data_IF_550147272937
#
_entry.id   IF_550147272937
#
_cell.length_a   1.000
_cell.length_b   1.000
_cell.length_c   1.000
_cell.angle_alpha   90.00
_cell.angle_beta   90.00
_cell.angle_gamma   90.00
#
_symmetry.space_group_name_H-M   'P 1'
#
loop_
_entity.id
_entity.type
_entity.pdbx_description
1 polymer ?
#
# COMPACT_ATOMS: atom_id res chain seq x y z
N UNK A 1 56.23 32.48 14.23
CA UNK A 1 56.06 31.08 13.54
C UNK A 1 54.45 31.18 13.26
N UNK A 2 53.75 31.53 12.59
CA UNK A 2 52.72 32.14 11.82
C UNK A 2 51.66 30.62 11.75
N UNK A 3 50.65 30.25 12.58
CA UNK A 3 49.58 29.75 11.11
C UNK A 3 48.05 29.36 11.88
N UNK A 4 47.37 30.55 11.72
CA UNK A 4 45.65 30.41 12.92
C UNK A 4 45.13 29.63 11.52
N UNK A 5 44.52 28.81 11.76
CA UNK A 5 43.11 28.96 10.87
C UNK A 5 42.01 28.03 11.71
N UNK A 6 41.08 29.31 11.74
CA UNK A 6 39.84 29.25 12.06
C UNK A 6 39.34 29.26 10.29
N UNK A 7 37.85 28.06 10.27
CA UNK A 7 36.77 27.89 9.63
C UNK A 7 35.65 27.55 10.27
N UNK A 8 34.71 28.39 10.87
CA UNK A 8 33.72 29.11 10.37
C UNK A 8 32.66 28.14 10.25
N UNK A 9 31.76 27.97 10.79
CA UNK A 9 30.21 27.90 11.22
C UNK A 9 29.72 28.20 9.81
N UNK A 10 28.90 26.86 9.11
CA UNK A 10 28.18 27.40 8.46
C UNK A 10 26.69 26.54 8.50
N UNK A 11 26.04 27.31 8.94
CA UNK A 11 24.73 27.17 8.92
C UNK A 11 24.04 26.61 7.49
N UNK A 12 23.37 24.91 7.47
CA UNK A 12 22.87 24.90 6.29
C UNK A 12 21.84 24.10 6.84
N UNK A 13 20.57 24.68 6.02
CA UNK A 13 19.13 24.85 5.99
C UNK A 13 18.39 23.73 5.82
N UNK A 14 17.59 24.28 7.15
CA UNK A 14 16.34 24.02 6.91
C UNK A 14 15.55 22.72 6.43
N UNK A 15 15.14 21.73 7.22
CA UNK A 15 13.98 20.57 6.67
C UNK A 15 12.82 21.22 7.50
N UNK A 16 12.48 21.81 7.42
CA UNK A 16 10.92 22.45 7.67
C UNK A 16 9.86 22.00 6.47
N UNK A 17 9.72 20.90 6.21
CA UNK A 17 8.44 20.57 5.10
C UNK A 17 8.53 19.42 5.78
N UNK A 18 8.22 19.05 7.13
CA UNK A 18 7.93 18.02 7.59
C UNK A 18 6.41 17.90 8.74
N UNK A 19 6.29 18.77 9.23
CA UNK A 19 5.93 18.78 10.80
C UNK A 19 4.48 19.15 10.55
N UNK A 20 3.51 19.32 9.36
CA UNK A 20 2.18 19.54 8.96
C UNK A 20 1.45 18.27 8.73
N UNK A 21 1.91 17.31 8.54
CA UNK A 21 1.25 16.16 7.59
C UNK A 21 0.57 14.66 8.31
N UNK A 22 1.10 14.69 9.60
CA UNK A 22 0.80 13.86 10.62
C UNK A 22 -0.74 13.57 11.18
N UNK A 23 -1.56 14.73 11.42
CA UNK A 23 -2.99 15.21 11.69
C UNK A 23 -3.88 15.24 10.57
N UNK A 24 -3.30 15.55 9.24
CA UNK A 24 -4.39 15.94 8.67
C UNK A 24 -4.84 15.53 7.66
N UNK A 25 -4.56 13.84 7.55
CA UNK A 25 -4.71 12.41 7.07
C UNK A 25 -5.08 11.55 7.60
N UNK A 26 -4.64 11.66 8.93
CA UNK A 26 -4.86 10.51 10.26
C UNK A 26 -5.69 9.60 10.26
N UNK A 27 -7.10 10.04 9.46
CA UNK A 27 -8.29 8.19 9.08
C UNK A 27 -7.81 8.24 7.87
N UNK A 28 -7.14 8.37 6.83
CA UNK A 28 -6.76 8.10 5.36
C UNK A 28 -5.42 7.05 5.92
N UNK A 29 -4.37 7.71 6.71
CA UNK A 29 -3.38 6.89 7.24
C UNK A 29 -3.96 5.56 8.28
N UNK A 30 -5.04 5.84 9.18
CA UNK A 30 -4.95 4.54 10.00
C UNK A 30 -6.28 3.23 8.77
N UNK A 31 -6.23 4.01 8.27
CA UNK A 31 -7.51 2.87 7.10
C UNK A 31 -6.78 1.98 6.09
N UNK A 32 -5.60 2.88 5.60
CA UNK A 32 -4.48 2.46 4.77
C UNK A 32 -3.41 1.07 5.44
N UNK A 33 -3.24 1.83 6.86
CA UNK A 33 -2.35 1.12 7.82
C UNK A 33 -3.28 -0.08 8.11
N UNK A 34 -4.81 -0.14 8.37
CA UNK A 34 -5.43 -1.38 8.92
C UNK A 34 -5.40 -2.76 7.99
N UNK A 35 -5.68 -2.07 6.43
CA UNK A 35 -5.48 -2.65 4.96
C UNK A 35 -4.26 -3.94 4.78
N UNK A 36 -3.42 -2.70 4.92
CA UNK A 36 -2.14 -3.36 5.07
C UNK A 36 -1.79 -4.43 6.19
N UNK A 37 -1.59 -4.32 7.35
CA UNK A 37 -2.18 -5.04 8.28
C UNK A 37 -2.93 -6.73 7.67
N UNK A 38 -4.06 -6.12 7.37
CA UNK A 38 -5.10 -7.61 6.89
C UNK A 38 -4.01 -8.24 5.60
N UNK A 39 -3.76 -7.51 4.78
CA UNK A 39 -3.12 -8.82 3.96
C UNK A 39 -1.86 -9.69 4.60
N UNK A 40 -1.53 -9.01 5.42
CA UNK A 40 0.02 -9.58 6.17
C UNK A 40 -0.80 -10.97 7.66
N UNK A 41 -1.77 -10.50 7.59
CA UNK A 41 -2.64 -11.83 8.49
C UNK A 41 -2.31 -12.85 7.85
N UNK A 42 -2.71 -14.13 8.72
CA UNK A 42 -2.94 -15.72 8.52
C UNK A 42 -4.15 -15.10 8.25
N UNK A 43 -4.86 -15.57 6.94
CA UNK A 43 -6.49 -15.68 6.72
C UNK A 43 -6.77 -16.07 5.06
N UNK A 44 -7.75 -16.93 5.47
CA UNK A 44 -8.99 -17.17 4.05
C UNK A 44 -8.90 -15.89 2.79
N UNK A 45 -8.18 -16.71 1.84
CA UNK A 45 -8.88 -15.57 0.61
C UNK A 45 -10.07 -14.94 0.28
N UNK A 46 -11.25 -16.05 1.02
CA UNK A 46 -13.03 -15.37 0.97
C UNK A 46 -12.49 -14.39 2.47
N UNK A 47 -12.14 -14.33 3.30
CA UNK A 47 -12.24 -13.59 4.52
C UNK A 47 -11.17 -12.04 4.00
N UNK A 48 -10.01 -12.56 3.54
CA UNK A 48 -9.12 -11.19 3.49
C UNK A 48 -10.26 -10.54 1.93
N UNK A 49 -10.74 -11.31 1.20
CA UNK A 49 -11.65 -10.17 0.10
C UNK A 49 -12.47 -9.67 0.76
N UNK A 50 -13.42 -9.78 1.69
CA UNK A 50 -14.48 -9.10 2.72
C UNK A 50 -14.20 -7.77 3.33
N UNK A 51 -12.62 -8.16 3.51
CA UNK A 51 -12.18 -7.18 4.78
C UNK A 51 -11.08 -6.23 3.72
N UNK A 52 -10.83 -6.56 2.24
CA UNK A 52 -10.23 -5.39 1.73
C UNK A 52 -11.48 -4.60 0.96
N UNK A 53 -12.81 -5.11 0.36
CA UNK A 53 -13.71 -4.48 0.41
C UNK A 53 -13.98 -3.02 0.91
N UNK A 54 -14.14 -3.64 2.57
CA UNK A 54 -14.59 -2.67 3.68
C UNK A 54 -13.20 -2.04 3.39
N UNK A 55 -12.50 -1.50 3.10
CA UNK A 55 -11.25 -0.97 3.33
C UNK A 55 -11.53 -0.16 2.08
N UNK A 56 -11.29 -0.38 1.05
CA UNK A 56 -11.43 0.26 -0.25
C UNK A 56 -13.36 1.13 -0.03
N UNK A 57 -14.36 0.17 0.62
CA UNK A 57 -14.91 1.56 0.85
C UNK A 57 -15.11 2.91 2.01
N UNK A 58 -14.37 2.51 2.80
CA UNK A 58 -13.83 3.55 3.88
C UNK A 58 -12.81 4.67 3.03
N UNK A 59 -11.71 4.42 2.34
CA UNK A 59 -10.47 4.91 1.82
C UNK A 59 -11.62 5.76 0.78
N UNK A 60 -12.69 5.42 -0.67
CA UNK A 60 -13.09 6.19 -0.75
C UNK A 60 -14.20 7.20 -0.08
N UNK A 61 -14.92 7.01 0.91
CA UNK A 61 -14.90 8.07 1.54
C UNK A 61 -14.59 9.14 2.29
N UNK A 62 -13.33 8.53 2.86
CA UNK A 62 -12.09 9.37 3.35
C UNK A 62 -11.59 10.64 2.34
N UNK A 63 -11.47 11.29 2.74
CA UNK A 63 -11.20 13.19 1.90
C UNK A 63 -9.41 13.39 2.24
N UNK A 64 -8.67 13.49 1.73
CA UNK A 64 -7.42 14.00 1.79
C UNK A 64 -6.97 15.25 1.81
N UNK A 65 -6.60 16.22 2.93
CA UNK A 65 -6.70 17.33 2.81
C UNK A 65 -5.34 17.98 2.03
N UNK A 66 -4.23 17.62 2.38
CA UNK A 66 -2.96 17.73 1.34
C UNK A 66 -2.50 17.21 0.26
N UNK A 67 -1.47 17.36 -0.76
CA UNK A 67 -1.45 17.12 -1.65
C UNK A 67 -0.91 15.86 -1.75
N UNK A 68 0.19 15.49 -0.96
CA UNK A 68 0.64 14.32 -0.27
C UNK A 68 -0.61 13.14 -0.03
N UNK A 69 -1.64 13.75 0.29
CA UNK A 69 -2.62 12.98 1.28
C UNK A 69 -3.54 12.39 -0.24
N UNK A 70 -3.82 13.23 -1.01
CA UNK A 70 -3.94 12.83 -2.61
C UNK A 70 -3.60 12.02 -3.26
N UNK A 71 -2.82 12.07 -3.52
CA UNK A 71 -2.08 11.14 -4.27
C UNK A 71 -1.66 9.93 -3.89
N UNK A 72 -1.30 9.66 -2.44
CA UNK A 72 -1.83 8.48 -1.27
C UNK A 72 -3.04 7.34 -1.64
N UNK A 73 -3.65 8.52 -1.26
CA UNK A 73 -5.18 8.17 -1.38
C UNK A 73 -5.56 7.42 -2.89
N UNK A 74 -5.02 7.94 -3.80
CA UNK A 74 -5.48 7.55 -5.02
C UNK A 74 -4.44 6.20 -5.51
N UNK A 75 -3.56 6.13 -4.95
CA UNK A 75 -2.35 5.03 -5.04
C UNK A 75 -3.08 3.64 -4.34
N UNK A 76 -3.46 4.35 -3.40
CA UNK A 76 -3.81 2.79 -2.34
C UNK A 76 -4.97 2.37 -2.32
N UNK A 77 -6.21 3.45 -3.64
CA UNK A 77 -7.62 2.90 -3.80
C UNK A 77 -7.42 1.58 -5.05
N UNK A 78 -6.19 2.11 -5.70
CA UNK A 78 -5.64 1.56 -6.94
C UNK A 78 -4.55 0.06 -6.07
N UNK A 79 -3.99 -0.15 -5.17
CA UNK A 79 -3.36 -0.80 -5.15
C UNK A 79 -3.59 -1.83 -4.56
N UNK A 80 -5.34 -1.67 -3.52
CA UNK A 80 -6.11 -2.59 -3.43
C UNK A 80 -6.94 -3.17 -3.89
N UNK A 81 -7.25 -2.06 -4.92
CA UNK A 81 -8.24 -2.56 -6.19
C UNK A 81 -7.34 -4.02 -6.79
N UNK A 82 -6.28 -3.70 -7.29
CA UNK A 82 -5.45 -5.04 -7.94
C UNK A 82 -5.16 -6.28 -6.95
N UNK A 83 -4.94 -5.76 -5.71
CA UNK A 83 -4.54 -6.87 -4.91
C UNK A 83 -6.36 -7.45 -4.39
N UNK A 84 -7.32 -7.14 -4.56
CA UNK A 84 -8.36 -7.59 -4.23
C UNK A 84 -8.68 -8.41 -6.05
N UNK A 85 -8.47 -7.90 -7.04
CA UNK A 85 -8.41 -9.09 -8.37
C UNK A 85 -7.17 -9.90 -8.10
N UNK A 86 -6.39 -9.75 -7.83
CA UNK A 86 -5.58 -11.04 -7.51
C UNK A 86 -6.06 -11.80 -7.12
N UNK A 87 -6.78 -11.54 -5.50
CA UNK A 87 -7.69 -12.58 -4.67
C UNK A 87 -9.03 -13.23 -5.58
N UNK A 88 -9.39 -12.08 -6.40
CA UNK A 88 -10.62 -13.16 -7.13
C UNK A 88 -9.82 -13.96 -7.89
N UNK A 89 -8.74 -13.76 -8.49
CA UNK A 89 -8.28 -14.53 -9.37
C UNK A 89 -7.89 -16.41 -8.67
N UNK A 90 -7.18 -15.79 -7.55
CA UNK A 90 -6.97 -17.05 -6.28
C UNK A 90 -8.50 -17.95 -6.02
N UNK A 91 -9.51 -17.15 -6.33
CA UNK A 91 -11.01 -17.77 -5.58
C UNK A 91 -11.58 -18.66 -7.05
N UNK A 92 -11.04 -17.64 -8.30
CA UNK A 92 -11.07 -18.81 -9.31
C UNK A 92 -10.24 -20.06 -9.52
N UNK A 93 -9.25 -19.76 -9.52
CA UNK A 93 -8.35 -20.93 -9.30
C UNK A 93 -8.48 -22.55 -8.67
N UNK A 94 -8.98 -21.76 -7.15
CA UNK A 94 -9.56 -22.56 -6.67
C UNK A 94 -10.89 -23.49 -6.54
N UNK A 95 -11.72 -23.15 -7.37
CA UNK A 95 -12.67 -23.14 -8.22
C UNK A 95 -12.76 -24.65 -9.32
N UNK A 96 -11.36 -23.85 -9.85
CA UNK A 96 -11.04 -24.77 -11.39
C UNK A 96 -10.42 -25.86 -11.39
N UNK A 97 -9.78 -25.80 -9.73
CA UNK A 97 -8.59 -27.20 -9.69
C UNK A 97 -9.56 -28.38 -9.72
N UNK A 98 -10.66 -28.91 -9.53
CA UNK A 98 -11.34 -30.17 -9.70
C UNK A 98 -11.73 -30.57 -10.63
N UNK A 99 -11.52 -30.00 -12.10
CA UNK A 99 -11.68 -30.34 -13.31
C UNK A 99 -11.06 -29.58 -14.78
N UNK A 100 -10.30 -28.23 -14.43
CA UNK A 100 -9.73 -27.40 -15.52
C UNK A 100 -8.97 -26.80 -14.87
N UNK A 101 -7.46 -27.67 -14.88
CA UNK A 101 -6.51 -27.79 -14.57
C UNK A 101 -5.57 -26.26 -15.51
N UNK A 102 -5.70 -26.28 -16.76
CA UNK A 102 -5.34 -25.43 -17.62
C UNK A 102 -5.94 -23.73 -17.17
N UNK A 103 -7.58 -23.34 -17.04
CA UNK A 103 -7.94 -22.49 -16.03
C UNK A 103 -7.33 -21.76 -15.13
N UNK A 104 -7.23 -23.05 -14.29
CA UNK A 104 -6.44 -23.30 -12.38
C UNK A 104 -4.71 -22.52 -12.30
N UNK A 105 -4.18 -22.55 -13.67
CA UNK A 105 -2.52 -22.39 -13.86
C UNK A 105 -2.96 -21.04 -14.41
N UNK A 106 -3.73 -20.38 -15.59
CA UNK A 106 -4.09 -19.06 -16.01
C UNK A 106 -4.42 -18.08 -14.90
N UNK A 107 -5.16 -18.58 -13.75
CA UNK A 107 -5.67 -17.88 -12.58
C UNK A 107 -4.81 -17.47 -11.70
N UNK A 108 -3.56 -18.51 -11.53
CA UNK A 108 -2.93 -18.33 -10.74
C UNK A 108 -1.94 -17.41 -11.24
N UNK A 109 -1.34 -17.15 -12.37
CA UNK A 109 -0.41 -16.05 -13.36
C UNK A 109 -1.44 -14.93 -13.37
N UNK A 110 -2.32 -14.79 -13.27
CA UNK A 110 -3.27 -13.65 -12.90
C UNK A 110 -3.13 -13.23 -11.54
N UNK A 111 -3.40 -13.81 -10.41
CA UNK A 111 -3.09 -13.96 -9.17
C UNK A 111 -1.79 -13.09 -8.77
N UNK A 112 -1.19 -13.43 -9.15
CA UNK A 112 0.74 -12.54 -9.18
C UNK A 112 0.73 -11.97 -10.15
N UNK A 113 0.73 -11.96 -11.09
CA UNK A 113 0.40 -10.05 -11.69
C UNK A 113 -0.17 -9.36 -10.88
N UNK A 114 -1.45 -9.39 -10.75
CA UNK A 114 -2.05 -8.30 -9.79
C UNK A 114 -1.67 -8.07 -8.55
N UNK A 115 -1.10 -9.24 -7.86
CA UNK A 115 -1.04 -8.94 -6.46
C UNK A 115 0.79 -8.15 -6.87
N UNK A 116 1.74 -8.64 -7.64
CA UNK A 116 2.57 -7.53 -7.83
C UNK A 116 2.26 -6.03 -7.93
N UNK A 117 1.53 -5.99 -8.88
CA UNK A 117 1.05 -4.75 -9.42
C UNK A 117 0.36 -3.87 -7.92
N UNK A 118 -0.37 -4.55 -6.98
CA UNK A 118 -1.45 -4.16 -5.96
C UNK A 118 0.02 -3.75 -5.26
N UNK A 119 1.09 -4.57 -4.66
CA UNK A 119 2.12 -4.25 -3.78
C UNK A 119 2.71 -2.94 -3.90
N UNK A 120 2.88 -3.45 -5.18
CA UNK A 120 4.03 -1.82 -6.27
C UNK A 120 3.41 -0.59 -5.41
N UNK A 121 2.24 -0.23 -5.65
CA UNK A 121 1.23 0.70 -5.53
C UNK A 121 0.96 1.00 -4.18
N UNK A 122 0.54 -0.35 -3.68
CA UNK A 122 0.25 -0.22 -1.56
C UNK A 122 1.97 0.60 -1.36
N UNK A 123 3.01 -0.16 -1.88
CA UNK A 123 4.02 0.76 -1.41
C UNK A 123 4.60 2.13 -1.49
N UNK A 124 4.02 2.43 -2.75
CA UNK A 124 4.21 4.28 -3.04
C UNK A 124 2.80 5.13 -2.22
N UNK A 125 1.85 4.07 -2.01
CA UNK A 125 1.01 4.92 -1.41
C UNK A 125 1.41 4.82 -0.13
N UNK A 126 2.27 3.88 0.70
CA UNK A 126 2.63 4.22 2.03
C UNK A 126 3.88 5.04 2.09
N UNK A 127 4.68 5.30 1.05
CA UNK A 127 5.95 6.40 1.17
C UNK A 127 5.04 7.79 1.20
N UNK A 128 4.33 8.07 0.31
CA UNK A 128 3.09 9.13 0.26
C UNK A 128 2.45 9.56 1.35
N UNK A 129 2.18 8.51 2.48
CA UNK A 129 1.99 8.59 4.05
C UNK A 129 2.32 8.52 5.17
N UNK A 130 3.78 8.16 4.69
CA UNK A 130 4.61 8.04 6.30
C UNK A 130 4.31 6.53 6.94
N UNK A 131 3.75 5.72 5.64
CA UNK A 131 3.72 4.52 6.43
C UNK A 131 4.09 3.30 6.36
N UNK A 132 5.23 2.70 7.00
CA UNK A 132 6.18 1.50 6.53
C UNK A 132 5.10 0.20 5.87
N UNK A 133 5.39 0.39 4.37
CA UNK A 133 5.16 -1.26 3.93
C UNK A 133 6.28 -1.92 3.81
N UNK A 134 5.98 -3.22 4.21
CA UNK A 134 6.90 -4.41 4.61
C UNK A 134 6.95 -5.13 2.92
N UNK A 135 7.33 -6.56 2.82
CA UNK A 135 6.89 -7.51 1.79
C UNK A 135 5.92 -7.57 1.94
N UNK A 136 4.97 -7.46 0.79
CA UNK A 136 3.68 -8.21 0.77
C UNK A 136 3.53 -9.36 -0.06
N UNK A 137 4.14 -10.18 0.58
CA UNK A 137 4.05 -11.65 -0.18
C UNK A 137 3.17 -11.66 -1.30
N UNK A 138 3.43 -12.40 -2.04
CA UNK A 138 2.30 -12.45 -3.48
C UNK A 138 2.33 -14.42 -2.98
N UNK A 139 1.81 -14.94 -2.04
CA UNK A 139 1.15 -16.49 -1.46
C UNK A 139 -0.09 -16.78 -1.76
#
# INVERSE_FOLDING_TARGET
MQRAIAFAAVLGLIFLAGCGSSAADSGLRKTFGRGIAQIGQPQTAKELHGDLVRVLMRLRKERASTAAGRIARTLAIQGFTWTLRGIDARLEMTRNDSGNLEASVQDAMRSDRDRRRGAKLLRAAGRALGVSVGELSGT
#
